data_IF_340296095894
#
_entry.id   IF_340296095894
#
_cell.length_a   1.000
_cell.length_b   1.000
_cell.length_c   1.000
_cell.angle_alpha   90.00
_cell.angle_beta   90.00
_cell.angle_gamma   90.00
#
_symmetry.space_group_name_H-M   'P 1'
#
loop_
_entity.id
_entity.type
_entity.pdbx_description
1 polymer ?
#
# COMPACT_ATOMS: atom_id res chain seq x y z
N UNK A 1 10.95 -6.22 -3.78
CA UNK A 1 10.49 -4.70 -4.13
C UNK A 1 11.29 -3.27 -2.95
N UNK A 2 11.61 -2.36 -3.52
CA UNK A 2 12.18 -1.39 -2.75
C UNK A 2 10.61 -0.31 -2.66
N UNK A 3 9.61 -0.47 -1.80
CA UNK A 3 8.40 0.39 -1.85
C UNK A 3 9.06 1.76 -1.44
N UNK A 4 8.82 2.79 -1.79
CA UNK A 4 8.90 4.19 -1.87
C UNK A 4 7.39 4.87 -0.65
N UNK A 5 8.53 4.94 0.17
CA UNK A 5 7.59 5.12 1.57
C UNK A 5 7.52 7.02 1.98
N UNK A 6 6.21 6.78 1.51
CA UNK A 6 5.55 8.30 1.38
C UNK A 6 5.31 9.06 2.94
N UNK A 7 5.46 10.15 2.99
CA UNK A 7 4.99 10.57 4.41
C UNK A 7 4.61 12.24 4.44
N UNK A 8 2.96 11.75 4.97
CA UNK A 8 2.20 13.56 4.63
C UNK A 8 1.53 13.36 6.84
N UNK A 9 2.23 15.15 7.03
CA UNK A 9 2.14 14.97 8.50
C UNK A 9 2.32 13.89 9.11
N UNK A 10 1.28 13.33 10.01
CA UNK A 10 1.44 12.31 10.95
C UNK A 10 1.40 10.48 10.49
N UNK A 11 0.89 10.76 8.64
CA UNK A 11 0.30 9.66 7.91
C UNK A 11 1.45 9.27 6.74
N UNK A 12 2.15 7.77 7.69
CA UNK A 12 3.26 6.81 6.52
C UNK A 12 2.30 6.06 5.77
N UNK A 13 2.42 5.72 4.50
CA UNK A 13 1.82 4.97 3.51
C UNK A 13 2.83 4.07 2.77
N UNK A 14 2.53 4.23 1.51
CA UNK A 14 2.95 3.31 0.11
C UNK A 14 1.76 3.83 -0.87
N UNK A 15 1.96 4.13 -2.03
CA UNK A 15 1.40 4.40 -3.07
C UNK A 15 1.50 4.04 -3.95
N UNK A 16 0.85 2.32 -4.78
CA UNK A 16 1.29 2.16 -5.82
C UNK A 16 0.22 1.83 -6.95
N UNK A 17 0.29 1.95 -8.58
CA UNK A 17 -0.23 2.01 -9.38
C UNK A 17 -1.04 2.98 -9.71
N UNK A 18 -2.00 3.40 -10.55
CA UNK A 18 -2.84 4.47 -11.30
C UNK A 18 -4.33 4.32 -11.66
N UNK A 19 -5.21 4.92 -11.16
CA UNK A 19 -6.42 4.74 -11.58
C UNK A 19 -7.49 5.09 -10.24
N UNK A 20 -8.21 3.89 -10.06
CA UNK A 20 -9.82 3.95 -8.87
C UNK A 20 -8.73 3.50 -7.42
N UNK A 21 -8.64 4.56 -6.48
CA UNK A 21 -8.29 4.52 -4.87
C UNK A 21 -8.84 3.17 -4.64
N UNK A 22 -7.82 2.22 -4.39
CA UNK A 22 -8.11 1.40 -3.35
C UNK A 22 -7.16 1.42 -1.84
N UNK A 23 -8.02 1.96 -0.69
CA UNK A 23 -6.94 1.65 0.33
C UNK A 23 -7.20 0.44 1.73
N UNK A 24 -5.89 -0.10 2.19
CA UNK A 24 -5.99 -1.29 2.55
C UNK A 24 -5.10 -0.68 3.93
N UNK A 25 -6.28 -1.22 4.84
CA UNK A 25 -5.71 -0.62 6.23
C UNK A 25 -4.88 -1.66 7.01
N UNK A 26 -4.12 -1.91 7.87
CA UNK A 26 -3.78 -3.01 8.81
C UNK A 26 -3.96 -3.10 10.09
N UNK A 27 -4.17 -4.14 10.49
CA UNK A 27 -5.02 -3.76 11.83
C UNK A 27 -3.30 -4.07 12.99
N UNK A 28 -3.32 -4.18 14.07
CA UNK A 28 -2.09 -4.10 15.14
C UNK A 28 -1.56 -5.23 14.72
N UNK A 29 -0.05 -5.16 15.18
CA UNK A 29 0.66 -5.68 14.59
C UNK A 29 0.69 -6.25 12.82
N UNK A 30 -0.01 -5.59 12.42
CA UNK A 30 0.31 -5.61 10.87
C UNK A 30 1.48 -5.12 10.43
N UNK A 31 2.21 -6.01 9.39
CA UNK A 31 3.39 -5.49 8.76
C UNK A 31 2.93 -5.50 6.93
N UNK A 32 3.62 -4.39 6.01
CA UNK A 32 3.17 -4.33 4.93
C UNK A 32 3.90 -5.55 4.32
N UNK A 33 4.60 -6.70 4.71
CA UNK A 33 4.29 -7.79 4.37
C UNK A 33 3.08 -8.87 3.62
N UNK A 34 2.17 -8.63 4.76
CA UNK A 34 1.17 -9.03 4.76
C UNK A 34 -0.09 -8.95 3.02
N UNK A 35 0.65 -7.81 3.10
CA UNK A 35 -0.35 -7.34 2.30
C UNK A 35 0.21 -7.29 0.75
N UNK A 36 1.66 -7.24 0.73
CA UNK A 36 2.62 -7.72 -0.68
C UNK A 36 1.64 -8.13 -1.98
N UNK A 37 1.19 -9.44 -1.94
CA UNK A 37 0.84 -10.38 -3.12
C UNK A 37 -0.80 -9.06 -3.03
N UNK A 38 -1.30 -8.29 -2.52
CA UNK A 38 -2.45 -7.58 -2.72
C UNK A 38 -2.17 -6.23 -3.58
N UNK A 39 -1.31 -5.72 -3.31
CA UNK A 39 -0.56 -4.65 -3.90
C UNK A 39 -0.09 -5.07 -5.15
N UNK A 40 0.26 -6.27 -5.31
CA UNK A 40 0.92 -6.71 -6.81
C UNK A 40 -0.02 -6.87 -7.75
N UNK A 41 -1.42 -7.42 -7.55
CA UNK A 41 -2.64 -7.97 -8.30
C UNK A 41 -3.29 -6.67 -8.33
N UNK A 42 -3.62 -5.90 -7.72
CA UNK A 42 -4.56 -4.42 -7.34
C UNK A 42 -3.92 -3.30 -8.62
N UNK A 43 -2.47 -3.00 -8.29
CA UNK A 43 -1.30 -2.34 -8.91
C UNK A 43 -1.82 -2.78 -10.27
N UNK A 44 -2.05 -3.46 -10.89
CA UNK A 44 -2.06 -3.87 -12.36
C UNK A 44 -3.52 -3.83 -13.10
N UNK A 45 -4.72 -3.94 -11.85
CA UNK A 45 -5.85 -4.22 -12.20
C UNK A 45 -6.68 -2.88 -12.37
N UNK A 46 -6.43 -1.87 -11.39
CA UNK A 46 -6.81 -0.77 -10.98
C UNK A 46 -5.98 0.61 -11.07
#
# INVERSE_FOLDING_TARGET
MNYEIKQEQKFKFIEEGEGEPLVLLHGLFGALSNFMDLIEYFRQHY
#
